data_IF_802528864119
#
_entry.id   IF_802528864119
#
_cell.length_a   1.000
_cell.length_b   1.000
_cell.length_c   1.000
_cell.angle_alpha   90.00
_cell.angle_beta   90.00
_cell.angle_gamma   90.00
#
_symmetry.space_group_name_H-M   'P 1'
#
loop_
_entity.id
_entity.type
_entity.pdbx_description
1 polymer ?
#
# COMPACT_ATOMS: atom_id res chain seq x y z
N UNK A 1 0.45 -4.10 -0.66
CA UNK A 1 0.48 -3.77 -1.76
C UNK A 1 -0.55 -3.91 -2.42
N UNK A 2 -0.47 -3.85 -3.97
CA UNK A 2 -0.97 -4.54 -5.06
C UNK A 2 -1.06 -6.25 -5.29
N UNK A 3 -0.42 -6.61 -4.29
CA UNK A 3 -0.82 -8.22 -4.63
C UNK A 3 -1.15 -8.50 -3.92
N UNK A 4 -2.30 -8.01 -2.96
CA UNK A 4 -3.45 -8.05 -2.98
C UNK A 4 -4.30 -8.78 -4.01
N UNK A 5 -4.28 -8.43 -5.12
CA UNK A 5 -5.00 -8.57 -6.59
C UNK A 5 -3.96 -9.80 -7.17
N UNK A 6 -2.38 -9.44 -7.20
CA UNK A 6 -1.99 -10.62 -7.92
C UNK A 6 -1.44 -11.67 -7.06
N UNK A 7 -0.66 -12.59 -7.28
CA UNK A 7 -0.75 -14.19 -6.46
C UNK A 7 0.60 -14.43 -6.77
N UNK A 8 1.88 -14.71 -6.33
CA UNK A 8 3.15 -14.96 -6.18
C UNK A 8 3.33 -16.40 -5.33
N UNK A 9 3.58 -17.01 -5.86
CA UNK A 9 4.37 -18.27 -5.28
C UNK A 9 5.20 -18.14 -3.80
N UNK A 10 5.30 -18.80 -2.72
CA UNK A 10 6.24 -18.78 -2.01
C UNK A 10 6.04 -17.29 -1.25
N UNK A 11 4.85 -16.55 -1.52
CA UNK A 11 4.52 -15.60 -0.26
C UNK A 11 3.49 -15.05 0.39
N UNK A 12 2.85 -16.67 0.55
CA UNK A 12 1.48 -17.36 1.46
C UNK A 12 1.54 -16.21 2.67
N UNK A 13 2.68 -16.33 3.24
CA UNK A 13 2.55 -15.29 4.66
C UNK A 13 3.12 -13.96 4.48
N UNK A 14 3.52 -13.38 3.53
CA UNK A 14 3.97 -12.13 3.31
C UNK A 14 2.28 -11.28 3.10
N UNK A 15 1.76 -12.14 2.07
CA UNK A 15 0.71 -11.34 1.54
C UNK A 15 -0.85 -11.52 2.23
N UNK A 16 -0.58 -12.85 2.82
CA UNK A 16 -1.74 -12.59 4.21
C UNK A 16 -1.88 -11.64 5.02
N UNK A 17 -0.19 -11.30 5.86
CA UNK A 17 -0.42 -10.68 6.92
C UNK A 17 -0.31 -9.12 5.99
N UNK A 18 -0.37 -8.65 4.83
CA UNK A 18 -1.05 -7.58 3.94
C UNK A 18 -1.92 -7.86 3.68
N UNK A 19 -2.76 -8.44 3.72
CA UNK A 19 -4.46 -8.84 3.47
C UNK A 19 -4.98 -8.53 5.06
N UNK A 20 -4.56 -8.54 6.31
CA UNK A 20 -4.74 -8.66 7.02
C UNK A 20 -4.37 -7.12 8.23
N UNK A 21 -3.71 -6.39 7.24
CA UNK A 21 -3.66 -5.17 7.37
C UNK A 21 -4.59 -4.22 6.78
N UNK A 22 -4.78 -4.62 5.76
CA UNK A 22 -5.76 -4.14 5.27
C UNK A 22 -7.45 -4.26 5.56
N UNK A 23 -7.87 -5.28 6.40
CA UNK A 23 -9.18 -6.03 7.17
C UNK A 23 -8.83 -4.88 8.78
N UNK A 24 -7.66 -4.36 8.52
CA UNK A 24 -7.86 -4.14 9.91
C UNK A 24 -7.89 -2.69 9.86
N UNK A 25 -7.59 -2.29 8.71
CA UNK A 25 -7.92 -0.72 8.53
C UNK A 25 -8.82 -0.34 7.95
N UNK A 26 -9.87 -1.19 7.63
CA UNK A 26 -11.45 -1.02 6.90
C UNK A 26 -12.09 -1.33 8.98
N UNK A 27 -11.55 -2.06 9.31
CA UNK A 27 -12.54 -2.20 10.78
C UNK A 27 -12.42 -1.04 11.69
N UNK A 28 -10.96 -0.85 11.42
CA UNK A 28 -10.75 0.91 12.37
C UNK A 28 -11.21 2.18 11.81
N UNK A 29 -11.66 1.91 11.08
CA UNK A 29 -12.38 3.55 10.14
C UNK A 29 -13.79 3.39 10.97
N UNK A 30 -14.48 2.10 10.35
CA UNK A 30 -15.36 2.16 10.67
C UNK A 30 -15.59 2.00 12.79
N UNK A 31 -14.98 1.83 13.60
CA UNK A 31 -14.52 1.99 14.46
C UNK A 31 -14.84 3.22 15.44
N UNK A 32 -13.73 3.91 14.37
CA UNK A 32 -12.84 5.38 14.68
C UNK A 32 -14.03 6.31 14.13
N UNK A 33 -14.94 6.25 12.75
CA UNK A 33 -16.00 6.98 12.08
C UNK A 33 -16.17 8.35 13.21
N UNK A 34 -17.04 7.94 14.61
CA UNK A 34 -17.31 9.46 15.10
C UNK A 34 -16.54 9.96 15.37
N UNK A 35 -15.10 10.01 15.80
CA UNK A 35 -14.21 10.68 16.29
C UNK A 35 -13.49 11.53 14.85
N UNK A 36 -13.99 11.42 14.22
CA UNK A 36 -13.31 12.23 12.79
C UNK A 36 -12.01 11.81 12.67
N UNK A 37 -11.45 10.04 12.97
CA UNK A 37 -10.24 9.89 12.77
C UNK A 37 -10.28 8.93 11.35
N UNK A 38 -9.73 8.96 10.54
CA UNK A 38 -9.49 8.25 8.91
C UNK A 38 -8.47 7.05 9.08
N UNK A 39 -8.84 6.28 8.17
CA UNK A 39 -7.70 5.12 8.49
C UNK A 39 -7.76 5.12 7.21
N UNK A 40 -7.05 4.81 5.96
CA UNK A 40 -6.84 4.17 4.94
C UNK A 40 -5.28 3.44 4.71
N UNK A 41 -5.38 2.58 3.84
CA UNK A 41 -4.45 1.67 3.38
C UNK A 41 -3.47 2.18 2.16
N UNK A 42 -2.45 2.26 1.85
CA UNK A 42 -2.33 2.78 0.19
C UNK A 42 -0.86 1.53 -0.14
N UNK A 43 -1.73 0.80 -1.16
CA UNK A 43 -1.43 -0.52 -1.62
C UNK A 43 -0.05 0.33 -2.56
N UNK A 44 1.06 0.24 -2.46
CA UNK A 44 2.42 0.74 -2.85
C UNK A 44 2.26 -0.21 -3.89
N UNK A 45 2.83 0.17 -5.43
CA UNK A 45 3.39 -0.69 -6.54
C UNK A 45 4.51 -0.43 -5.93
N UNK A 46 5.34 -0.92 -7.30
CA UNK A 46 6.70 -1.49 -7.28
C UNK A 46 7.53 -0.31 -7.34
N UNK A 47 8.18 -0.19 -6.10
CA UNK A 47 9.08 0.85 -5.82
C UNK A 47 10.85 0.57 -6.18
N UNK A 48 11.63 1.06 -6.45
CA UNK A 48 13.15 0.58 -6.34
C UNK A 48 13.91 0.58 -5.08
N UNK A 49 13.63 -0.62 -4.41
CA UNK A 49 14.23 -0.83 -3.29
C UNK A 49 15.13 -2.01 -3.68
N UNK A 50 16.23 -2.10 -2.29
CA UNK A 50 16.85 -3.04 -1.95
C UNK A 50 15.66 -4.45 -2.17
N UNK A 51 14.55 -4.47 -1.14
CA UNK A 51 13.74 -5.84 -1.29
C UNK A 51 12.98 -6.23 -2.50
N UNK A 52 12.80 -5.02 -3.56
CA UNK A 52 12.66 -5.13 -4.41
C UNK A 52 13.13 -6.18 -5.70
N UNK A 53 14.86 -5.40 -5.79
CA UNK A 53 15.70 -6.05 -6.40
C UNK A 53 15.70 -7.25 -5.96
N UNK A 54 15.94 -7.85 -4.41
CA UNK A 54 16.05 -9.18 -3.98
C UNK A 54 14.82 -9.92 -4.61
N UNK A 55 13.68 -9.49 -4.58
CA UNK A 55 12.36 -10.45 -4.97
C UNK A 55 12.44 -10.48 -6.80
N UNK A 56 12.71 -9.40 -7.45
CA UNK A 56 12.58 -9.54 -8.45
C UNK A 56 13.88 -8.82 -9.53
N UNK A 57 15.03 -9.51 -9.51
CA UNK A 57 16.23 -9.14 -9.90
C UNK A 57 16.38 -8.42 -11.42
N UNK A 58 15.29 -9.15 -12.47
CA UNK A 58 15.26 -8.19 -13.44
C UNK A 58 14.31 -7.72 -13.70
N UNK A 59 13.35 -6.99 -12.93
CA UNK A 59 12.05 -5.85 -12.71
C UNK A 59 12.99 -4.54 -12.29
N UNK A 60 13.24 -3.53 -12.98
CA UNK A 60 13.13 -2.22 -12.93
C UNK A 60 11.90 -1.57 -12.61
N UNK A 61 11.29 -0.95 -11.55
CA UNK A 61 10.18 -0.23 -11.07
C UNK A 61 10.35 1.61 -11.33
N UNK A 62 9.52 1.75 -11.79
CA UNK A 62 8.95 2.95 -12.85
C UNK A 62 9.64 4.24 -11.72
N UNK A 63 9.12 3.54 -10.22
CA UNK A 63 8.75 4.78 -9.35
C UNK A 63 10.20 4.56 -8.16
N UNK A 64 10.76 5.94 -7.97
CA UNK A 64 12.02 5.49 -7.29
C UNK A 64 11.25 5.72 -5.68
N UNK A 65 11.88 5.32 -4.77
CA UNK A 65 11.58 5.36 -3.25
C UNK A 65 11.51 7.24 -3.45
N UNK A 66 12.53 7.96 -3.12
CA UNK A 66 11.70 8.99 -2.79
C UNK A 66 10.47 9.89 -3.31
N UNK A 67 9.68 9.59 -4.62
CA UNK A 67 9.35 9.81 -5.13
C UNK A 67 7.76 9.10 -4.47
N UNK A 68 8.02 7.95 -4.33
CA UNK A 68 6.87 7.55 -3.57
C UNK A 68 6.63 8.09 -1.98
N UNK A 69 7.58 8.36 -1.33
CA UNK A 69 7.55 8.97 -0.23
C UNK A 69 7.29 10.47 -0.40
N UNK A 70 6.97 10.92 -1.09
CA UNK A 70 6.94 12.32 -1.62
C UNK A 70 5.14 12.36 -1.51
N UNK A 71 5.06 11.26 -2.16
CA UNK A 71 3.37 11.08 -2.57
C UNK A 71 2.76 10.68 -1.10
N UNK A 72 3.25 9.93 -0.47
CA UNK A 72 2.76 9.00 0.87
C UNK A 72 2.96 10.88 2.32
N UNK A 73 3.56 11.34 1.92
CA UNK A 73 4.19 12.07 3.26
C UNK A 73 2.35 13.34 2.57
N UNK A 74 2.51 13.91 1.22
CA UNK A 74 1.11 14.59 0.72
C UNK A 74 0.06 14.06 0.75
N UNK A 75 -0.18 12.46 0.66
CA UNK A 75 -1.79 11.85 1.24
C UNK A 75 -1.80 12.22 2.87
N UNK A 76 -0.86 11.95 3.52
CA UNK A 76 -1.20 12.10 5.05
C UNK A 76 -1.23 13.86 5.43
N UNK A 77 -1.04 14.44 4.62
CA UNK A 77 -1.57 16.04 5.34
C UNK A 77 -2.62 16.13 4.76
N UNK A 78 -3.08 15.87 2.89
CA UNK A 78 -4.60 16.55 2.46
C UNK A 78 -4.87 15.21 1.44
N UNK A 79 -4.20 14.39 1.36
CA UNK A 79 -4.88 13.74 0.07
C UNK A 79 -6.21 12.65 0.89
N UNK A 80 -6.33 12.28 2.32
CA UNK A 80 -6.70 11.37 3.16
C UNK A 80 -8.37 12.53 3.16
N UNK A 81 -8.45 13.38 2.87
CA UNK A 81 -9.49 14.09 3.32
C UNK A 81 -10.71 13.74 3.25
N UNK A 82 -10.95 12.86 1.80
CA UNK A 82 -12.33 12.52 1.21
C UNK A 82 -12.21 10.97 1.11
N UNK A 83 -11.67 10.26 1.92
CA UNK A 83 -11.04 8.67 2.52
C UNK A 83 -11.19 8.11 3.41
N UNK A 84 -12.18 7.24 3.76
CA UNK A 84 -11.84 6.83 5.35
C UNK A 84 -12.19 5.38 4.85
N UNK A 85 -11.26 4.42 5.18
CA UNK A 85 -11.57 2.70 5.15
C UNK A 85 -11.39 2.51 4.08
N UNK A 86 -10.51 3.24 3.26
CA UNK A 86 -10.32 2.63 1.79
C UNK A 86 -8.90 2.33 1.51
N UNK A 87 -8.96 0.81 0.57
CA UNK A 87 -7.40 0.54 0.11
C UNK A 87 -7.05 1.35 -0.85
N UNK A 88 -6.40 2.17 -1.15
CA UNK A 88 -5.86 3.15 -2.34
C UNK A 88 -4.82 2.27 -3.15
N UNK A 89 -4.95 1.72 -4.18
CA UNK A 89 -3.67 1.42 -5.01
C UNK A 89 -3.26 2.86 -5.51
N UNK A 90 -1.93 2.30 -5.06
CA UNK A 90 -1.07 3.57 -6.02
C UNK A 90 0.59 2.86 -6.43
N UNK A 91 0.22 2.14 -7.89
CA UNK A 91 0.80 1.77 -8.56
C UNK A 91 0.49 1.89 -9.60
N UNK A 92 1.70 2.78 -10.95
CA UNK A 92 1.99 2.46 -12.62
C UNK A 92 2.23 1.25 -13.26
N UNK A 93 2.71 0.93 -12.34
CA UNK A 93 3.84 -0.67 -12.65
C UNK A 93 4.19 -1.65 -11.76
N UNK A 94 3.49 -2.91 -12.05
CA UNK A 94 4.41 -4.19 -10.73
C UNK A 94 4.93 -5.38 -11.56
N UNK A 95 5.61 -6.11 -10.27
CA UNK A 95 6.31 -7.21 -11.19
C UNK A 95 5.45 -8.46 -11.91
#
# INVERSE_FOLDING_TARGET
GVQGSMKFAGLSAYSSSKAALNILTEMLAEEFKERNIHFNSLALGSVETKMLKKAFPDFKASTSAQEMAKYIYEFSISGYKFLNGKIVSVSSSTP
#
